data_IF_897545388597
#
_entry.id   IF_897545388597
#
_cell.length_a   1.000
_cell.length_b   1.000
_cell.length_c   1.000
_cell.angle_alpha   90.00
_cell.angle_beta   90.00
_cell.angle_gamma   90.00
#
_symmetry.space_group_name_H-M   'P 1'
#
loop_
_entity.id
_entity.type
_entity.pdbx_description
1 polymer ?
#
# COMPACT_ATOMS: atom_id res chain seq x y z
N UNK A 1 -2.10 -3.52 -6.55
CA UNK A 1 -3.02 -2.39 -6.06
C UNK A 1 -2.60 -1.29 -7.31
N UNK A 2 -3.83 -1.63 -8.55
CA UNK A 2 -3.58 -0.01 -9.27
C UNK A 2 -3.76 1.01 -8.81
N UNK A 3 -3.44 2.33 -9.11
CA UNK A 3 -3.57 3.77 -9.19
C UNK A 3 -5.12 3.75 -8.86
N UNK A 4 -5.72 4.37 -8.47
CA UNK A 4 -7.35 4.94 -8.41
C UNK A 4 -8.04 3.83 -7.62
N UNK A 5 -7.96 2.98 -6.74
CA UNK A 5 -8.32 2.20 -5.27
C UNK A 5 -9.00 1.10 -5.89
N UNK A 6 -9.80 1.08 -6.82
CA UNK A 6 -10.68 -0.02 -8.16
C UNK A 6 -11.47 -0.70 -6.74
N UNK A 7 -11.80 0.04 -5.84
CA UNK A 7 -12.89 -0.85 -5.59
C UNK A 7 -14.34 -1.07 -5.73
N UNK A 8 -15.37 -2.13 -5.65
CA UNK A 8 -16.38 -2.23 -5.77
C UNK A 8 -17.45 -1.20 -4.49
N UNK A 9 -17.89 -0.34 -5.05
CA UNK A 9 -18.45 1.06 -3.68
C UNK A 9 -19.80 0.71 -3.96
N UNK A 10 -20.39 -0.38 -4.71
CA UNK A 10 -21.97 -1.12 -3.96
C UNK A 10 -21.89 -1.94 -3.13
N UNK A 11 -20.90 -2.65 -3.13
CA UNK A 11 -20.54 -3.83 -2.18
C UNK A 11 -19.73 -3.41 -0.70
N UNK A 12 -20.11 -4.24 0.49
CA UNK A 12 -19.76 -3.85 1.51
C UNK A 12 -17.84 -4.01 1.38
N UNK A 13 -17.69 -3.42 2.68
CA UNK A 13 -15.90 -3.65 3.22
C UNK A 13 -15.46 -4.98 3.39
N UNK A 14 -16.82 -5.85 4.14
CA UNK A 14 -16.33 -7.31 4.21
C UNK A 14 -16.19 -8.03 2.73
N UNK A 15 -17.31 -7.40 2.26
CA UNK A 15 -17.53 -8.25 0.83
C UNK A 15 -16.43 -7.71 -0.28
N UNK A 16 -15.92 -6.25 -0.04
CA UNK A 16 -14.54 -6.56 -1.15
C UNK A 16 -13.21 -6.95 -0.41
N UNK A 17 -13.02 -6.96 0.70
CA UNK A 17 -12.04 -7.85 1.25
C UNK A 17 -12.10 -9.38 0.91
N UNK A 18 -13.44 -10.11 0.86
CA UNK A 18 -13.37 -11.41 0.58
C UNK A 18 -13.73 -11.69 -0.62
N UNK A 19 -13.30 -10.96 -1.69
CA UNK A 19 -12.87 -11.10 -3.45
C UNK A 19 -11.58 -10.64 -3.48
N UNK A 20 -10.91 -10.22 -2.58
CA UNK A 20 -9.05 -10.69 -2.12
C UNK A 20 -9.10 -12.04 -1.86
N UNK A 21 -9.85 -13.18 -1.24
CA UNK A 21 -9.64 -14.72 -1.26
C UNK A 21 -10.00 -15.09 -2.23
N UNK A 22 -9.43 -15.55 -3.70
CA UNK A 22 -10.16 -15.39 -5.18
C UNK A 22 -9.22 -16.94 -5.15
N UNK A 23 -8.55 -17.52 -4.60
CA UNK A 23 -8.47 -18.92 -4.62
C UNK A 23 -8.90 -20.19 -4.00
N UNK A 24 -8.41 -21.34 -3.72
CA UNK A 24 -8.94 -21.96 -2.40
C UNK A 24 -8.31 -21.84 -1.23
N UNK A 25 -6.43 -22.13 -1.79
CA UNK A 25 -5.85 -21.84 -0.36
C UNK A 25 -6.36 -20.47 0.51
N UNK A 26 -6.74 -19.41 -0.26
CA UNK A 26 -7.05 -18.13 0.72
C UNK A 26 -8.10 -18.25 0.87
N UNK A 27 -9.21 -19.06 0.55
CA UNK A 27 -10.70 -18.93 1.06
C UNK A 27 -10.47 -19.68 2.39
N UNK A 28 -9.85 -20.91 2.28
CA UNK A 28 -9.71 -21.76 3.88
C UNK A 28 -9.21 -20.72 4.83
N UNK A 29 -8.19 -20.49 4.31
CA UNK A 29 -7.31 -19.02 5.48
C UNK A 29 -7.95 -17.74 5.51
N UNK A 30 -9.07 -17.27 4.93
CA UNK A 30 -9.43 -16.14 5.01
C UNK A 30 -10.09 -15.73 6.01
N UNK A 31 -10.53 -16.29 7.39
CA UNK A 31 -11.20 -15.52 8.41
C UNK A 31 -9.75 -15.26 9.12
N UNK A 32 -8.44 -16.37 9.09
CA UNK A 32 -7.51 -15.49 10.12
C UNK A 32 -6.71 -14.47 9.64
N UNK A 33 -6.61 -14.56 7.97
CA UNK A 33 -6.21 -12.95 6.99
C UNK A 33 -7.28 -11.67 7.52
N UNK A 34 -8.52 -11.79 7.60
CA UNK A 34 -9.49 -10.99 7.92
C UNK A 34 -8.96 -10.16 8.94
N UNK A 35 -8.63 -11.14 10.17
CA UNK A 35 -8.34 -10.62 11.37
C UNK A 35 -7.03 -10.21 11.25
N UNK A 36 -6.17 -10.21 10.81
CA UNK A 36 -4.91 -9.62 10.42
C UNK A 36 -4.76 -8.14 9.47
N UNK A 37 -5.81 -8.55 8.57
CA UNK A 37 -5.84 -7.12 8.04
C UNK A 37 -6.93 -5.81 9.08
N UNK A 38 -7.67 -6.94 10.00
CA UNK A 38 -8.20 -5.78 10.83
C UNK A 38 -7.07 -4.89 12.04
N UNK A 39 -6.70 -5.59 12.55
CA UNK A 39 -5.44 -5.55 13.18
C UNK A 39 -4.39 -4.42 12.52
N UNK A 40 -4.17 -4.40 10.98
CA UNK A 40 -3.63 -3.58 10.40
C UNK A 40 -4.64 -2.09 10.06
N UNK A 41 -5.64 -2.65 10.32
CA UNK A 41 -6.43 -1.09 9.72
C UNK A 41 -8.10 -1.50 10.69
N UNK A 42 -7.89 -1.08 12.25
CA UNK A 42 -9.10 -1.38 12.89
C UNK A 42 -10.34 -0.67 12.47
N UNK A 43 -10.20 0.38 11.77
CA UNK A 43 -11.62 0.87 11.26
C UNK A 43 -12.41 0.27 10.32
N UNK A 44 -11.32 -0.57 9.52
CA UNK A 44 -11.86 -1.38 8.63
C UNK A 44 -13.04 -2.36 9.34
N UNK A 45 -12.64 -3.17 10.47
CA UNK A 45 -13.63 -3.72 11.25
C UNK A 45 -15.36 -2.80 12.22
N UNK A 46 -14.71 -1.91 12.31
CA UNK A 46 -16.13 -1.17 12.84
C UNK A 46 -17.19 -0.80 11.65
N UNK A 47 -16.33 -0.57 10.35
CA UNK A 47 -17.20 -0.60 9.21
C UNK A 47 -17.31 -1.84 8.09
N UNK A 48 -16.93 -2.99 8.94
CA UNK A 48 -17.32 -4.16 7.56
C UNK A 48 -18.62 -4.15 6.92
N UNK A 49 -19.81 -3.81 7.74
CA UNK A 49 -20.94 -3.33 7.02
C UNK A 49 -21.73 -2.35 6.05
N UNK A 50 -20.38 -1.90 6.10
CA UNK A 50 -20.78 -0.28 5.59
C UNK A 50 -20.07 -0.11 4.12
N UNK A 51 -20.95 0.32 2.78
CA UNK A 51 -20.70 0.35 1.90
C UNK A 51 -19.16 0.97 1.63
N UNK A 52 -18.54 0.58 0.60
CA UNK A 52 -17.66 0.80 0.58
C UNK A 52 -17.34 2.66 -0.14
N UNK A 53 -17.87 2.72 -1.39
CA UNK A 53 -18.55 3.77 -1.70
C UNK A 53 -18.50 4.82 -0.74
N UNK A 54 -19.13 5.08 0.53
CA UNK A 54 -19.67 6.14 0.99
C UNK A 54 -18.42 6.20 2.47
N UNK A 55 -17.42 5.37 2.34
CA UNK A 55 -15.95 5.68 3.39
C UNK A 55 -15.03 7.10 2.78
N UNK A 56 -14.21 7.44 3.67
CA UNK A 56 -13.17 8.45 3.11
C UNK A 56 -12.61 8.15 2.10
N UNK A 57 -11.53 9.06 1.50
CA UNK A 57 -10.53 8.50 0.89
C UNK A 57 -9.91 7.56 0.75
N UNK A 58 -8.98 7.89 2.68
CA UNK A 58 -8.04 7.25 3.56
C UNK A 58 -8.83 5.82 3.58
N UNK A 59 -9.94 5.79 4.10
CA UNK A 59 -10.75 4.42 4.86
C UNK A 59 -10.38 3.59 3.24
N UNK A 60 -10.88 4.10 2.36
CA UNK A 60 -11.25 3.37 0.77
C UNK A 60 -9.61 2.73 0.44
N UNK A 61 -8.71 3.50 0.59
CA UNK A 61 -7.32 3.31 0.68
C UNK A 61 -7.11 1.88 1.11
N UNK A 62 -7.35 1.79 2.76
CA UNK A 62 -6.92 0.75 3.60
C UNK A 62 -8.25 -0.31 2.97
N UNK A 63 -9.20 -0.58 2.71
CA UNK A 63 -9.82 -1.56 1.85
C UNK A 63 -8.90 -1.83 0.91
N UNK A 64 -8.72 -0.98 -0.52
CA UNK A 64 -7.69 -1.64 -1.08
C UNK A 64 -6.41 -2.19 -0.75
N UNK A 65 -5.54 -1.75 0.03
CA UNK A 65 -4.47 -2.48 0.28
C UNK A 65 -5.22 -4.01 0.92
N UNK A 66 -6.44 -3.64 2.07
CA UNK A 66 -6.18 -4.90 2.36
C UNK A 66 -6.88 -5.96 1.99
N UNK A 67 -7.22 -5.58 0.87
CA UNK A 67 -7.80 -6.88 0.12
C UNK A 67 -7.20 -7.08 -0.59
N UNK A 68 -6.14 -6.83 -1.43
CA UNK A 68 -4.79 -7.13 -1.90
C UNK A 68 -3.78 -8.33 -1.44
N UNK A 69 -4.01 -8.13 0.75
CA UNK A 69 -3.29 -8.85 1.61
C UNK A 69 -4.57 -9.73 1.77
N UNK A 70 -5.22 -10.14 1.49
CA UNK A 70 -6.39 -11.23 1.87
C UNK A 70 -5.79 -12.62 1.07
N UNK A 71 -5.16 -11.83 -0.27
CA UNK A 71 -4.82 -12.81 -1.04
C UNK A 71 -3.31 -13.69 -0.81
N UNK A 72 -2.48 -13.45 0.29
CA UNK A 72 -1.11 -13.64 1.12
C UNK A 72 -0.22 -13.81 -0.02
N UNK A 73 -0.24 -12.50 -0.99
CA UNK A 73 0.70 -12.32 -1.69
C UNK A 73 2.07 -12.32 -1.64
N UNK A 74 3.17 -12.86 -2.37
CA UNK A 74 4.50 -12.98 -1.51
C UNK A 74 5.22 -11.52 -2.29
N UNK A 75 4.89 -10.77 -3.14
CA UNK A 75 5.16 -9.60 -3.66
C UNK A 75 3.86 -8.58 -3.56
N UNK A 76 3.95 -7.59 -2.96
CA UNK A 76 2.87 -6.53 -2.97
C UNK A 76 3.15 -5.22 -3.57
N UNK A 77 2.24 -5.13 -5.34
CA UNK A 77 2.66 -3.47 -5.61
C UNK A 77 1.25 -3.07 -5.23
N UNK A 78 2.58 -1.29 -4.87
CA UNK A 78 1.91 -0.86 -4.53
C UNK A 78 1.80 0.88 -5.45
N UNK A 79 0.80 1.13 -6.03
CA UNK A 79 0.78 2.10 -7.77
C UNK A 79 0.17 3.41 -7.08
N UNK A 80 1.19 4.24 -6.63
CA UNK A 80 0.94 5.93 -5.98
C UNK A 80 0.02 5.35 -5.17
N UNK A 81 0.06 4.84 -3.43
CA UNK A 81 -0.83 4.59 -2.69
C UNK A 81 -1.36 5.77 -2.14
N UNK A 82 -0.04 6.76 -2.02
CA UNK A 82 -0.72 8.40 -1.43
C UNK A 82 -1.29 8.95 -2.00
N UNK A 83 -2.05 9.26 -3.16
CA UNK A 83 -2.58 9.96 -4.02
C UNK A 83 -3.44 10.82 -3.21
N UNK A 84 -3.56 11.82 -3.18
CA UNK A 84 -4.74 12.49 -2.92
C UNK A 84 -5.30 11.90 -1.36
N UNK A 85 -4.60 11.57 -0.66
CA UNK A 85 -4.34 10.88 0.81
C UNK A 85 -4.29 12.15 1.78
N UNK A 86 -4.12 12.29 2.55
CA UNK A 86 -3.95 13.11 4.22
C UNK A 86 -2.46 12.26 4.59
N UNK A 87 -1.60 13.00 4.82
CA UNK A 87 -0.22 12.10 5.25
C UNK A 87 -0.61 11.16 6.18
N UNK A 88 -1.16 11.46 7.16
CA UNK A 88 -1.13 10.64 7.99
C UNK A 88 -1.90 9.39 7.77
N UNK A 89 -2.47 9.13 6.77
CA UNK A 89 -3.25 8.25 6.83
C UNK A 89 -2.17 7.36 5.26
N UNK A 90 -1.42 7.96 4.77
CA UNK A 90 0.07 7.65 3.79
C UNK A 90 0.98 6.89 4.67
N UNK A 91 1.17 7.16 6.29
CA UNK A 91 1.80 6.96 6.93
C UNK A 91 1.43 5.45 7.45
N UNK A 92 0.43 5.63 8.00
CA UNK A 92 -0.65 4.57 8.09
C UNK A 92 0.30 3.12 7.24
N UNK A 93 -0.13 3.66 5.83
CA UNK A 93 -0.27 2.60 5.02
C UNK A 93 1.03 2.26 4.80
N UNK A 94 1.86 3.18 4.97
CA UNK A 94 3.70 2.33 4.64
C UNK A 94 4.10 2.27 6.06
N UNK A 95 4.02 2.15 6.81
CA UNK A 95 4.21 1.61 8.25
C UNK A 95 3.44 -0.02 7.83
N UNK A 96 1.79 0.08 7.67
CA UNK A 96 1.52 -1.46 7.68
C UNK A 96 2.64 -1.84 6.16
N UNK A 97 3.06 -1.82 5.41
CA UNK A 97 4.07 -2.18 4.52
C UNK A 97 5.23 -2.49 4.89
N UNK A 98 5.80 -1.66 5.68
CA UNK A 98 6.77 -1.72 6.16
C UNK A 98 7.08 -3.42 7.31
N UNK A 99 5.63 -3.04 7.98
CA UNK A 99 5.98 -4.39 9.21
C UNK A 99 5.14 -5.85 8.46
N UNK A 100 5.11 -5.66 6.85
CA UNK A 100 4.50 -6.92 6.68
C UNK A 100 6.16 -7.55 5.84
N UNK A 101 6.87 -6.76 5.24
CA UNK A 101 8.22 -7.11 4.94
C UNK A 101 8.87 -7.75 6.21
N UNK A 102 8.81 -7.25 7.42
CA UNK A 102 9.53 -7.64 8.61
C UNK A 102 8.92 -8.81 9.32
N UNK A 103 7.89 -8.69 9.58
CA UNK A 103 7.19 -9.85 10.04
C UNK A 103 6.56 -11.22 9.07
N UNK A 104 5.89 -11.09 8.06
CA UNK A 104 5.22 -11.90 7.21
C UNK A 104 6.47 -12.60 5.80
N UNK A 105 7.36 -11.70 5.83
CA UNK A 105 8.32 -11.94 4.53
C UNK A 105 7.52 -11.31 3.29
N UNK A 106 6.96 -10.63 3.21
CA UNK A 106 6.33 -10.31 1.99
C UNK A 106 7.46 -8.91 1.45
N UNK A 107 6.99 -9.24 -0.21
CA UNK A 107 8.04 -8.43 -0.62
C UNK A 107 7.22 -7.54 -1.23
N UNK A 108 7.57 -5.74 -1.27
CA UNK A 108 6.83 -4.73 -1.42
C UNK A 108 7.81 -3.54 -2.76
N UNK A 109 6.78 -3.73 -3.87
CA UNK A 109 7.43 -2.77 -4.80
C UNK A 109 6.56 -1.71 -4.58
N UNK A 110 6.84 -0.44 -4.12
CA UNK A 110 6.01 0.70 -3.95
C UNK A 110 6.17 1.73 -5.32
N UNK A 111 5.59 2.26 -6.09
CA UNK A 111 5.44 3.46 -6.84
C UNK A 111 4.81 4.68 -6.23
N UNK A 112 5.76 5.84 -6.44
CA UNK A 112 5.42 7.19 -5.95
C UNK A 112 6.06 7.98 -5.95
N UNK A 113 5.75 9.18 -6.48
CA UNK A 113 5.96 10.72 -7.11
C UNK A 113 6.61 11.41 -5.39
N UNK A 114 6.34 11.07 -4.60
CA UNK A 114 7.05 11.55 -2.82
C UNK A 114 8.22 10.79 -2.54
N UNK A 115 9.12 11.49 -3.41
CA UNK A 115 10.30 10.52 -2.87
C UNK A 115 10.77 10.61 -1.73
N UNK A 116 10.66 12.03 -0.68
CA UNK A 116 11.15 11.50 0.93
C UNK A 116 10.07 10.23 1.31
N UNK A 117 8.77 10.21 1.08
CA UNK A 117 8.11 9.52 1.91
C UNK A 117 8.45 7.70 1.30
N UNK A 118 8.47 7.88 -0.28
CA UNK A 118 9.07 6.60 -1.08
C UNK A 118 10.43 6.01 -0.27
N UNK A 119 11.28 6.82 0.02
CA UNK A 119 12.40 6.71 0.23
C UNK A 119 12.62 5.98 2.16
N UNK A 120 11.97 7.31 2.48
CA UNK A 120 11.35 6.88 3.93
C UNK A 120 11.40 5.54 4.51
N UNK A 121 10.34 5.03 3.79
CA UNK A 121 9.61 3.37 3.75
C UNK A 121 10.55 2.40 3.09
N UNK A 122 11.56 2.24 2.13
CA UNK A 122 11.89 1.54 1.31
C UNK A 122 13.71 1.27 1.39
N UNK A 123 14.00 -0.03 1.36
CA UNK A 123 15.35 -0.40 1.60
C UNK A 123 16.40 0.17 0.33
N UNK A 124 16.01 0.00 -0.88
CA UNK A 124 16.55 0.27 -2.39
C UNK A 124 15.57 1.34 -2.82
N UNK A 125 15.56 2.09 -3.89
CA UNK A 125 15.25 2.49 -4.86
C UNK A 125 15.70 2.73 -6.02
N UNK A 126 14.89 2.86 -7.38
CA UNK A 126 14.92 3.56 -8.90
C UNK A 126 14.36 4.26 -9.17
N UNK A 127 15.12 5.60 -9.31
CA UNK A 127 14.60 6.52 -9.86
C UNK A 127 14.89 6.41 -11.08
N UNK A 128 13.11 7.15 -12.28
CA UNK A 128 13.00 6.99 -13.37
C UNK A 128 12.60 8.79 -14.26
N UNK A 129 13.28 8.87 -14.85
CA UNK A 129 12.93 10.00 -15.74
C UNK A 129 13.03 9.19 -16.96
N UNK A 130 12.19 9.72 -18.33
CA UNK A 130 11.99 9.81 -19.04
C UNK A 130 11.86 8.33 -19.70
N UNK A 131 11.20 7.66 -18.96
CA UNK A 131 11.06 6.08 -19.35
C UNK A 131 12.15 5.28 -18.87
N UNK A 132 13.49 5.65 -18.05
CA UNK A 132 14.37 5.14 -17.81
C UNK A 132 15.06 5.07 -16.72
N UNK A 133 15.51 4.20 -16.59
CA UNK A 133 16.30 4.36 -14.60
C UNK A 133 17.34 5.13 -14.70
N UNK A 134 17.36 6.20 -13.81
CA UNK A 134 18.46 7.70 -13.64
C UNK A 134 19.82 7.08 -13.10
N UNK A 135 18.43 6.55 -12.07
CA UNK A 135 19.12 6.22 -10.81
C UNK A 135 18.60 4.94 -10.08
N UNK A 136 20.02 4.22 -9.15
CA UNK A 136 19.69 3.12 -8.48
C UNK A 136 20.71 2.97 -7.43
N UNK A 137 20.27 2.55 -5.86
CA UNK A 137 20.71 2.71 -4.73
C UNK A 137 20.08 1.93 -3.44
N UNK A 138 20.49 2.20 -2.13
CA UNK A 138 20.14 1.96 -1.63
C UNK A 138 19.26 2.88 -1.10
N UNK A 139 18.37 3.53 -0.02
CA UNK A 139 17.39 4.56 0.39
C UNK A 139 18.44 5.45 0.78
N UNK A 140 19.04 5.08 1.48
CA UNK A 140 20.09 5.94 1.79
C UNK A 140 21.42 6.96 1.14
N UNK A 141 21.93 6.22 0.23
CA UNK A 141 22.61 6.56 -1.24
C UNK A 141 21.24 7.32 -1.83
N UNK A 142 20.42 6.85 -2.11
CA UNK A 142 20.10 7.77 -3.13
C UNK A 142 19.25 9.24 -1.96
N UNK A 143 18.70 9.53 -1.05
CA UNK A 143 18.32 10.71 0.01
C UNK A 143 19.76 11.56 -0.10
N UNK A 144 21.15 10.89 0.00
CA UNK A 144 22.34 11.68 -0.19
C UNK A 144 22.80 12.32 -1.19
N UNK A 145 21.86 11.90 -2.46
CA UNK A 145 22.26 11.97 -4.01
C UNK A 145 21.84 13.39 -4.10
N UNK A 146 22.91 14.51 -4.97
CA UNK A 146 23.05 15.90 -5.04
C UNK A 146 21.77 15.85 -6.55
N UNK A 147 21.64 14.76 -7.25
CA UNK A 147 20.96 15.18 -8.27
C UNK A 147 19.50 14.89 -7.88
N UNK A 148 18.91 14.03 -6.91
CA UNK A 148 17.69 13.85 -6.22
C UNK A 148 17.71 14.67 -5.38
N UNK A 149 18.03 15.31 -4.31
CA UNK A 149 18.02 16.24 -3.65
C UNK A 149 17.61 17.52 -4.43
N UNK A 150 18.28 18.10 -5.46
CA UNK A 150 18.12 19.50 -6.88
C UNK A 150 16.66 19.30 -7.34
N UNK A 151 16.43 17.82 -7.82
CA UNK A 151 15.14 17.72 -8.57
C UNK A 151 14.08 17.57 -7.96
N UNK A 152 14.13 16.53 -6.95
CA UNK A 152 12.84 16.51 -6.28
C UNK A 152 12.30 16.31 -4.77
N UNK A 153 13.84 17.30 -3.82
CA UNK A 153 13.43 17.45 -2.49
C UNK A 153 13.66 18.97 -2.60
N UNK A 154 13.69 19.62 -3.78
CA UNK A 154 13.80 21.59 -3.47
C UNK A 154 15.00 21.96 -2.49
N UNK A 155 16.20 21.36 -2.40
CA UNK A 155 17.38 21.80 -1.66
C UNK A 155 18.36 21.30 -2.27
#
# INVERSE_FOLDING_TARGET
MPEGRQLFTEMTVLENLELGAFNKETKAHFAENLEKCYNWFPKLRERAKQAAGTLSGGEQQMVAVARALIGMPKLLILDEPSLGLAPNIVDDILEVAKTMVKNDGISVLLVEQDITKALAAADRGYVIENGRVALEGTAAELSANEHVKKAYLGI
#
